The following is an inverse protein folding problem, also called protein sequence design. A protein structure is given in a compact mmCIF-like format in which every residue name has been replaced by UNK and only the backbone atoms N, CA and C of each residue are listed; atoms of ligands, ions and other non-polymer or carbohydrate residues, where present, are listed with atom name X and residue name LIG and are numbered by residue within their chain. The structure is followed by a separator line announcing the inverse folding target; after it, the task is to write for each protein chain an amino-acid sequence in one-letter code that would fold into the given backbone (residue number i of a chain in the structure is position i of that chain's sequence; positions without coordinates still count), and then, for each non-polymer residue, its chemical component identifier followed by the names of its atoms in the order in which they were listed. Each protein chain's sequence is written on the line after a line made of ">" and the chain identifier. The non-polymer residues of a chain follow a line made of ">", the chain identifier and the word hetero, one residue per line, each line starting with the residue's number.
data_IF_443583160954
#
_entry.id   IF_443583160954
#
_cell.length_a   1.000
_cell.length_b   1.000
_cell.length_c   1.000
_cell.angle_alpha   90.00
_cell.angle_beta   90.00
_cell.angle_gamma   90.00
#
_symmetry.space_group_name_H-M   'P 1'
#
loop_
_entity.id
_entity.type
_entity.pdbx_description
1 polymer ?
#
# COMPACT_ATOMS: atom_id res chain seq x y z
N UNK A 1 25.49 22.12 -29.27
CA UNK A 1 26.43 20.77 -28.88
C UNK A 1 25.65 19.99 -27.66
N UNK A 2 24.93 20.03 -27.12
CA UNK A 2 24.40 19.52 -26.16
C UNK A 2 23.03 18.45 -26.21
N UNK A 3 22.50 18.42 -27.49
CA UNK A 3 21.55 17.50 -27.84
C UNK A 3 22.29 16.11 -28.18
N UNK A 4 23.82 16.24 -28.75
CA UNK A 4 24.58 15.11 -29.30
C UNK A 4 24.91 14.14 -28.00
N UNK A 5 25.05 15.49 -26.49
CA UNK A 5 25.77 14.51 -25.42
C UNK A 5 25.27 13.51 -25.39
N UNK A 6 23.61 13.62 -25.13
CA UNK A 6 22.29 13.07 -25.14
C UNK A 6 22.08 12.14 -25.94
N UNK A 7 21.88 12.17 -26.96
CA UNK A 7 21.27 11.26 -27.76
C UNK A 7 22.53 10.56 -28.04
N UNK A 8 23.66 10.42 -27.86
CA UNK A 8 24.87 9.41 -28.55
C UNK A 8 24.41 8.09 -27.78
N UNK A 9 24.62 8.92 -26.48
CA UNK A 9 24.57 7.53 -25.27
C UNK A 9 23.41 6.55 -25.19
N UNK A 10 22.06 7.16 -25.53
CA UNK A 10 21.17 6.77 -25.52
C UNK A 10 20.48 5.80 -26.70
N UNK A 11 20.84 6.18 -27.91
CA UNK A 11 20.96 5.58 -28.86
C UNK A 11 21.87 4.58 -29.21
N UNK A 12 22.98 4.45 -27.76
CA UNK A 12 23.94 3.53 -27.71
C UNK A 12 23.66 2.49 -27.11
N UNK A 13 22.65 2.75 -26.20
CA UNK A 13 21.95 1.86 -24.63
C UNK A 13 21.07 1.38 -25.67
N UNK A 14 20.44 1.90 -26.36
CA UNK A 14 19.03 1.21 -27.10
C UNK A 14 19.13 0.26 -28.00
N UNK A 15 20.90 0.17 -28.98
CA UNK A 15 21.26 -0.57 -29.92
C UNK A 15 21.74 -1.66 -29.57
N UNK A 16 22.38 -1.45 -28.10
CA UNK A 16 23.22 -2.42 -27.66
C UNK A 16 22.22 -3.85 -26.86
N UNK A 17 20.77 -2.69 -26.15
CA UNK A 17 19.80 -3.68 -25.82
C UNK A 17 19.29 -4.13 -26.81
N UNK A 18 19.22 -3.95 -27.78
CA UNK A 18 18.34 -4.46 -28.95
C UNK A 18 19.03 -5.44 -29.49
N UNK A 19 20.33 -5.10 -29.76
CA UNK A 19 21.16 -6.56 -30.09
C UNK A 19 21.44 -7.79 -29.43
N UNK A 20 21.82 -7.19 -28.09
CA UNK A 20 21.80 -8.50 -26.79
C UNK A 20 20.03 -9.02 -27.36
N UNK A 21 18.89 -8.36 -27.07
CA UNK A 21 17.16 -9.12 -27.27
C UNK A 21 17.82 -10.19 -28.46
N UNK A 22 18.02 -9.28 -29.57
CA UNK A 22 18.08 -10.26 -31.03
C UNK A 22 18.54 -11.73 -30.89
N UNK A 23 20.05 -11.44 -30.43
CA UNK A 23 20.62 -12.36 -30.22
C UNK A 23 19.89 -13.67 -29.00
N UNK A 24 19.41 -12.65 -27.96
CA UNK A 24 19.00 -14.01 -27.21
C UNK A 24 17.42 -13.98 -27.62
N UNK A 25 17.44 -13.52 -28.23
CA UNK A 25 15.71 -14.55 -28.86
C UNK A 25 16.27 -15.52 -30.07
N UNK A 26 17.54 -15.52 -30.71
CA UNK A 26 18.15 -16.55 -31.79
C UNK A 26 18.38 -17.75 -31.19
N UNK A 27 19.00 -17.52 -29.75
CA UNK A 27 19.61 -18.69 -29.05
C UNK A 27 18.16 -19.95 -28.46
N UNK A 28 17.38 -18.78 -27.66
CA UNK A 28 16.26 -19.27 -26.81
C UNK A 28 15.14 -19.17 -27.24
N UNK A 29 14.44 -18.38 -28.37
CA UNK A 29 13.42 -18.27 -28.75
C UNK A 29 12.86 -17.08 -27.90
N UNK A 30 13.67 -16.69 -27.10
CA UNK A 30 12.57 -15.65 -26.22
C UNK A 30 13.32 -13.95 -26.28
N UNK A 31 12.82 -12.98 -26.33
CA UNK A 31 13.66 -11.59 -26.30
C UNK A 31 13.83 -11.33 -25.15
N UNK A 32 15.00 -10.43 -24.73
CA UNK A 32 15.55 -9.54 -23.47
C UNK A 32 14.17 -9.91 -22.35
N UNK A 33 12.81 -9.32 -22.85
CA UNK A 33 11.95 -8.57 -21.63
C UNK A 33 11.05 -9.81 -21.14
N UNK A 34 10.92 -11.25 -22.31
CA UNK A 34 9.86 -11.79 -21.78
C UNK A 34 11.65 -13.04 -20.75
N UNK A 35 12.81 -12.63 -21.05
CA UNK A 35 13.46 -13.66 -20.25
C UNK A 35 13.34 -13.13 -18.96
N UNK A 36 13.54 -11.84 -18.45
CA UNK A 36 13.21 -10.88 -17.33
C UNK A 36 12.23 -11.17 -16.84
N UNK A 37 11.43 -11.39 -17.81
CA UNK A 37 9.65 -11.51 -16.90
C UNK A 37 9.84 -12.70 -16.49
N UNK A 38 10.06 -13.89 -17.05
CA UNK A 38 9.88 -15.23 -16.82
C UNK A 38 10.71 -15.82 -15.70
N UNK A 39 12.01 -15.36 -15.51
CA UNK A 39 12.88 -15.79 -14.73
C UNK A 39 13.26 -14.74 -13.30
N UNK A 40 12.35 -13.44 -13.37
CA UNK A 40 12.95 -12.75 -12.13
C UNK A 40 11.58 -12.17 -12.05
N UNK A 41 11.07 -11.61 -12.77
CA UNK A 41 9.32 -10.55 -12.88
C UNK A 41 8.37 -11.55 -12.06
N UNK A 42 8.02 -13.10 -12.56
CA UNK A 42 6.99 -13.91 -11.78
C UNK A 42 7.30 -14.67 -10.81
N UNK A 43 8.90 -14.75 -10.72
CA UNK A 43 9.30 -15.45 -9.40
C UNK A 43 9.06 -14.18 -8.30
N UNK A 44 9.70 -13.01 -8.22
CA UNK A 44 9.29 -11.97 -7.60
C UNK A 44 7.71 -11.62 -7.12
N UNK A 45 7.26 -12.10 -8.28
CA UNK A 45 5.62 -11.33 -8.19
C UNK A 45 4.92 -12.36 -7.69
N UNK A 46 5.25 -13.73 -7.72
CA UNK A 46 4.43 -14.99 -6.42
C UNK A 46 5.05 -14.50 -5.29
N UNK A 47 5.95 -14.74 -4.89
CA UNK A 47 6.45 -14.19 -3.75
C UNK A 47 6.16 -12.67 -2.77
N UNK A 48 6.21 -11.69 -3.39
CA UNK A 48 5.65 -10.46 -3.17
C UNK A 48 4.33 -9.85 -2.72
N UNK A 49 3.34 -10.88 -3.95
CA UNK A 49 1.74 -10.78 -3.78
C UNK A 49 0.99 -11.93 -3.41
N UNK A 50 1.71 -12.92 -2.68
CA UNK A 50 1.23 -13.84 -2.03
C UNK A 50 1.03 -13.06 -0.69
N UNK A 51 0.08 -13.80 0.72
CA UNK A 51 -0.02 -13.12 1.86
C UNK A 51 1.18 -12.63 2.85
N UNK A 52 1.97 -13.25 2.84
CA UNK A 52 3.20 -12.89 3.58
C UNK A 52 4.03 -12.10 2.97
N UNK A 53 4.20 -11.65 1.69
CA UNK A 53 5.12 -11.15 0.83
C UNK A 53 4.66 -10.02 1.04
N UNK A 54 2.71 -10.10 0.63
CA UNK A 54 2.40 -8.31 0.69
C UNK A 54 2.66 -7.42 1.96
N UNK A 55 2.59 -8.47 3.27
CA UNK A 55 2.63 -7.88 4.63
C UNK A 55 3.69 -7.72 4.49
N UNK A 56 4.84 -8.63 4.56
CA UNK A 56 6.43 -8.01 4.58
C UNK A 56 6.91 -6.49 3.83
N UNK A 57 6.70 -7.06 2.88
CA UNK A 57 7.20 -5.68 1.83
C UNK A 57 6.15 -4.13 2.55
N UNK A 58 5.21 -4.57 2.78
CA UNK A 58 4.40 -3.31 2.84
C UNK A 58 5.05 -2.89 3.95
N UNK A 59 4.85 -3.57 5.54
CA UNK A 59 5.53 -3.25 6.54
C UNK A 59 7.02 -2.50 6.48
N UNK A 60 7.92 -2.79 5.71
CA UNK A 60 9.38 -2.86 5.70
C UNK A 60 9.20 -1.28 4.97
N UNK A 61 8.01 -1.13 4.09
CA UNK A 61 7.66 -0.01 3.74
C UNK A 61 7.37 1.39 4.79
N UNK A 62 6.40 0.80 5.38
CA UNK A 62 5.84 1.95 6.47
C UNK A 62 7.25 2.09 7.87
N UNK A 63 7.98 0.97 7.89
CA UNK A 63 9.49 1.28 8.78
C UNK A 63 9.96 2.34 8.14
N UNK A 64 10.22 2.47 6.84
CA UNK A 64 11.32 3.71 6.50
C UNK A 64 10.71 4.86 6.68
N UNK A 65 9.58 5.08 6.77
CA UNK A 65 8.98 6.67 7.68
C UNK A 65 9.30 6.49 8.86
N UNK A 66 9.88 5.58 9.83
CA UNK A 66 10.35 5.33 11.19
C UNK A 66 11.80 6.47 10.83
N UNK A 67 12.43 6.57 9.94
CA UNK A 67 13.63 6.88 9.30
C UNK A 67 13.84 7.93 8.75
N UNK A 68 12.04 9.03 8.43
CA UNK A 68 12.18 9.45 7.47
C UNK A 68 12.46 9.42 5.76
N UNK A 69 12.14 8.42 5.95
CA UNK A 69 12.29 8.22 4.42
C UNK A 69 10.90 7.35 3.83
N UNK A 70 10.17 7.87 2.89
CA UNK A 70 9.39 7.98 2.68
C UNK A 70 8.49 6.55 1.80
N UNK A 71 7.84 5.61 2.10
CA UNK A 71 7.41 4.59 1.94
C UNK A 71 7.56 4.01 0.22
N UNK A 72 7.49 5.11 -0.53
CA UNK A 72 7.14 4.78 -1.79
C UNK A 72 8.52 4.20 -2.19
N UNK A 73 9.86 4.23 -1.77
CA UNK A 73 11.25 3.80 -2.08
C UNK A 73 10.70 2.34 -2.17
N UNK A 74 9.95 1.60 -1.66
CA UNK A 74 9.88 0.08 -1.62
C UNK A 74 8.66 -0.20 -1.91
N UNK A 75 7.44 0.65 -1.97
CA UNK A 75 6.00 -0.03 -1.94
C UNK A 75 5.63 0.42 -3.52
N UNK A 76 6.42 1.85 -4.22
CA UNK A 76 5.96 2.06 -5.34
C UNK A 76 6.48 1.68 -6.76
N UNK A 77 8.07 1.11 -6.07
CA UNK A 77 9.03 0.40 -6.58
C UNK A 77 9.05 -0.85 -7.10
N UNK A 78 8.42 -1.59 -5.75
CA UNK A 78 8.72 -3.26 -5.41
C UNK A 78 7.13 -3.73 -5.59
N UNK A 79 6.15 -3.41 -5.00
CA UNK A 79 5.36 -3.99 -4.87
C UNK A 79 4.12 -3.49 -5.87
N UNK A 80 3.81 -2.09 -5.56
CA UNK A 80 2.45 -1.53 -6.54
C UNK A 80 2.55 -2.23 -8.03
N UNK A 81 3.51 -2.09 -8.86
CA UNK A 81 3.92 -2.48 -9.66
C UNK A 81 3.16 -4.07 -9.97
N UNK A 82 3.77 -5.10 -9.27
CA UNK A 82 3.35 -6.33 -8.81
C UNK A 82 1.23 -6.51 -9.12
N UNK A 83 1.10 -5.57 -7.68
CA UNK A 83 -0.48 -5.56 -7.33
C UNK A 83 -1.06 -4.87 -8.50
N UNK A 84 -0.23 -4.21 -9.57
CA UNK A 84 -1.38 -3.58 -10.59
C UNK A 84 -1.05 -4.89 -11.50
N UNK A 85 -0.37 -5.60 -11.55
CA UNK A 85 -0.33 -6.83 -12.61
C UNK A 85 -1.86 -7.88 -11.93
N UNK A 86 -2.13 -7.72 -11.17
CA UNK A 86 -2.87 -8.51 -10.16
C UNK A 86 -4.35 -8.00 -10.01
N UNK A 87 -4.25 -6.52 -10.19
CA UNK A 87 -6.01 -5.98 -9.96
C UNK A 87 -5.99 -5.74 -12.26
N UNK A 88 -5.46 -5.40 -13.04
CA UNK A 88 -5.48 -5.88 -13.71
C UNK A 88 -6.02 -7.52 -14.90
N UNK A 89 -5.30 -8.47 -14.28
CA UNK A 89 -6.06 -9.46 -14.44
C UNK A 89 -7.51 -10.17 -13.92
N UNK A 90 -7.77 -9.45 -12.76
CA UNK A 90 -8.68 -9.33 -12.19
C UNK A 90 -9.69 -8.58 -12.80
N UNK A 91 -10.00 -7.50 -13.79
CA UNK A 91 -10.38 -6.77 -13.99
C UNK A 91 -10.89 -7.66 -15.44
N UNK A 92 -9.61 -8.32 -15.64
CA UNK A 92 -10.18 -9.07 -17.23
C UNK A 92 -10.67 -9.97 -17.22
N UNK A 93 -10.74 -10.86 -15.92
CA UNK A 93 -11.18 -12.00 -15.79
C UNK A 93 -12.98 -11.64 -14.89
N UNK A 94 -13.13 -10.76 -14.51
CA UNK A 94 -14.23 -10.10 -14.26
C UNK A 94 -15.30 -9.83 -15.02
N UNK A 95 -14.65 -8.93 -16.17
CA UNK A 95 -15.24 -8.36 -17.86
C UNK A 95 -15.90 -9.60 -18.49
N UNK A 96 -14.91 -11.01 -18.13
CA UNK A 96 -15.01 -11.97 -19.09
C UNK A 96 -16.23 -12.84 -17.96
N UNK A 97 -16.55 -12.38 -17.14
CA UNK A 97 -17.61 -14.01 -16.44
C UNK A 97 -16.44 -14.86 -15.49
N UNK A 98 -15.26 -14.89 -15.69
CA UNK A 98 -14.59 -16.14 -15.28
C UNK A 98 -13.92 -15.79 -13.56
N UNK A 99 -13.89 -17.06 -13.14
CA UNK A 99 -12.98 -16.78 -11.57
C UNK A 99 -11.56 -15.78 -11.81
N UNK A 100 -11.96 -15.20 -10.55
CA UNK A 100 -11.16 -14.21 -9.88
C UNK A 100 -9.84 -14.58 -9.40
N UNK A 101 -8.44 -14.22 -10.05
CA UNK A 101 -7.34 -15.20 -9.93
C UNK A 101 -6.51 -14.98 -8.76
N UNK A 102 -6.78 -13.21 -8.19
CA UNK A 102 -6.09 -12.90 -7.20
C UNK A 102 -6.21 -12.24 -6.30
N UNK A 103 -6.40 -12.19 -5.25
CA UNK A 103 -7.00 -12.06 -3.41
C UNK A 103 -6.71 -10.82 -3.83
N UNK A 104 -4.91 -10.90 -3.14
CA UNK A 104 -3.70 -10.04 -3.07
C UNK A 104 -3.76 -9.02 -4.55
N UNK A 105 -3.85 -7.58 -4.72
CA UNK A 105 -3.81 -7.15 -5.98
C UNK A 105 -3.88 -5.33 -4.68
N UNK A 106 -4.00 -4.61 -5.95
CA UNK A 106 -3.54 -3.22 -5.71
C UNK A 106 -4.30 -2.54 -4.90
N UNK A 107 -5.57 -2.76 -5.44
CA UNK A 107 -7.32 -2.08 -4.54
C UNK A 107 -7.13 -2.60 -3.38
N UNK A 108 -7.19 -4.18 -3.22
CA UNK A 108 -7.21 -4.44 -1.95
C UNK A 108 -6.22 -3.80 -0.90
N UNK A 109 -5.21 -3.77 -1.09
CA UNK A 109 -3.87 -2.74 -0.43
C UNK A 109 -4.26 -1.75 -0.25
N UNK A 110 -4.64 -1.15 -0.82
CA UNK A 110 -4.68 0.08 -0.80
C UNK A 110 -6.26 0.43 -0.24
N UNK A 111 -7.26 -0.53 -0.63
CA UNK A 111 -8.46 -0.12 0.74
C UNK A 111 -8.53 -0.54 1.75
N UNK A 112 -7.83 -1.15 2.21
CA UNK A 112 -7.74 -1.49 3.33
C UNK A 112 -6.26 -1.67 4.50
N UNK A 113 -5.14 -1.09 3.80
CA UNK A 113 -4.22 -1.16 4.33
C UNK A 113 -3.45 0.72 4.71
N UNK A 114 -4.18 1.23 3.29
CA UNK A 114 -3.93 2.20 2.97
C UNK A 114 -4.98 3.67 3.44
N UNK A 115 -5.67 3.33 4.42
CA UNK A 115 -7.07 3.73 5.00
C UNK A 115 -6.13 4.96 5.56
N UNK A 116 -6.68 6.37 5.43
CA UNK A 116 -6.08 7.23 5.64
C UNK A 116 -4.64 7.68 5.51
N UNK A 117 -3.63 7.17 4.43
CA UNK A 117 -2.45 7.14 4.04
C UNK A 117 -1.42 5.60 5.01
N UNK A 118 -0.31 5.67 4.78
CA UNK A 118 0.72 5.14 5.53
C UNK A 118 0.65 5.03 7.21
N UNK A 119 0.80 3.67 7.23
CA UNK A 119 0.14 3.28 8.72
C UNK A 119 -1.26 3.32 9.18
N UNK A 120 -2.11 3.31 8.18
CA UNK A 120 -4.07 3.68 8.34
C UNK A 120 -3.88 4.78 9.73
N UNK A 121 -3.30 5.69 9.04
CA UNK A 121 -3.33 6.61 10.47
C UNK A 121 -4.80 7.41 10.23
N UNK A 122 -5.91 7.10 9.69
CA UNK A 122 -7.22 7.45 9.82
C UNK A 122 -7.58 6.90 11.01
N UNK A 123 -7.32 5.60 11.73
CA UNK A 123 -7.04 5.36 12.91
C UNK A 123 -6.41 5.72 14.03
N UNK A 124 -5.34 6.39 13.43
CA UNK A 124 -4.73 7.23 14.69
C UNK A 124 -5.66 8.28 15.01
N UNK A 125 -5.84 9.30 13.97
CA UNK A 125 -6.92 10.06 14.10
C UNK A 125 -8.05 10.22 14.97
N UNK A 126 -8.58 8.60 14.54
CA UNK A 126 -10.22 8.81 15.32
C UNK A 126 -9.34 8.35 16.57
N UNK A 127 -8.50 7.48 17.12
CA UNK A 127 -7.99 7.60 18.30
C UNK A 127 -7.14 8.17 19.17
N UNK A 128 -7.28 9.12 18.41
CA UNK A 128 -6.18 10.39 19.15
C UNK A 128 -7.37 11.31 19.58
N UNK A 129 -9.01 11.29 18.83
CA UNK A 129 -10.11 12.29 19.48
C UNK A 129 -10.54 11.68 20.67
N UNK A 130 -10.97 10.20 20.42
CA UNK A 130 -11.11 9.47 21.49
C UNK A 130 -10.20 9.76 22.81
N UNK A 131 -8.80 9.54 22.76
CA UNK A 131 -8.56 9.08 24.22
C UNK A 131 -6.83 10.17 24.42
N UNK A 132 -6.66 10.66 23.33
CA UNK A 132 -5.19 12.07 23.47
C UNK A 132 -5.94 13.04 25.02
N UNK A 133 -5.05 13.07 25.49
CA UNK A 133 -5.32 14.44 26.49
C UNK A 133 -3.99 15.74 26.35
N UNK A 134 -3.16 15.60 25.14
CA UNK A 134 -2.31 16.29 24.69
C UNK A 134 -3.50 17.31 23.52
N UNK A 135 -3.43 18.62 23.73
CA UNK A 135 -4.02 19.62 22.94
C UNK A 135 -3.20 20.13 21.77
N UNK A 136 -1.60 19.75 21.82
CA UNK A 136 -1.23 19.20 20.24
C UNK A 136 -1.39 18.37 19.69
N UNK A 137 -1.34 17.50 19.80
CA UNK A 137 -1.85 15.95 18.51
C UNK A 137 -3.85 16.12 18.91
N UNK A 138 -4.14 16.83 19.51
CA UNK A 138 -5.78 16.77 18.75
C UNK A 138 -5.97 17.73 17.97
N UNK A 139 -4.28 19.26 17.99
CA UNK A 139 -5.07 20.05 17.13
C UNK A 139 -4.29 19.74 15.52
N UNK A 140 -3.29 18.57 15.53
CA UNK A 140 -2.76 18.30 14.29
C UNK A 140 -4.18 16.87 13.85
N UNK A 141 -4.20 16.44 14.73
CA UNK A 141 -5.18 15.59 14.06
C UNK A 141 -6.88 16.14 13.53
N UNK A 142 -7.18 17.51 14.24
CA UNK A 142 -8.55 18.08 13.16
C UNK A 142 -7.51 18.71 11.81
N UNK A 143 -6.09 18.88 11.85
CA UNK A 143 -5.54 19.66 10.43
C UNK A 143 -6.03 18.67 9.71
N UNK A 144 -5.13 17.12 10.08
CA UNK A 144 -5.14 16.43 9.26
C UNK A 144 -6.19 15.32 8.88
N UNK A 145 -7.21 15.82 9.53
CA UNK A 145 -8.64 15.03 9.53
C UNK A 145 -9.38 15.34 7.80
N UNK A 146 -9.28 16.13 7.29
CA UNK A 146 -9.33 16.21 5.72
C UNK A 146 -8.58 15.64 4.78
N UNK A 147 -7.54 16.12 4.64
CA UNK A 147 -6.44 15.38 3.94
C UNK A 147 -6.47 13.53 4.52
N UNK A 148 -7.00 13.28 5.78
CA UNK A 148 -6.69 12.08 6.12
C UNK A 148 -7.75 11.60 4.97
N UNK A 149 -8.63 11.81 5.41
CA UNK A 149 -9.97 11.59 4.72
C UNK A 149 -9.72 10.79 3.15
N UNK A 150 -8.72 11.58 2.51
CA UNK A 150 -8.70 11.47 1.27
C UNK A 150 -7.00 10.45 0.84
N UNK A 151 -7.14 9.53 2.05
CA UNK A 151 -5.95 8.90 2.42
C UNK A 151 -4.02 9.86 2.02
N UNK A 152 -4.29 11.13 2.28
CA UNK A 152 -3.04 12.19 2.57
C UNK A 152 -2.77 12.33 3.86
N UNK A 153 -1.87 11.85 4.31
CA UNK A 153 -1.11 11.63 6.04
C UNK A 153 0.50 12.13 6.01
N UNK A 154 1.03 13.50 5.03
CA UNK A 154 1.83 13.79 5.62
C UNK A 154 1.68 15.12 6.31
N UNK A 155 0.40 15.50 7.01
CA UNK A 155 -0.07 16.64 8.05
C UNK A 155 0.25 15.36 9.01
N UNK A 156 0.00 13.76 9.03
CA UNK A 156 0.04 13.23 10.51
C UNK A 156 1.61 13.04 10.56
N UNK A 157 2.39 12.45 9.59
CA UNK A 157 3.24 12.31 9.41
C UNK A 157 4.70 13.43 9.89
N UNK A 158 4.39 14.53 9.49
CA UNK A 158 5.00 15.40 10.15
C UNK A 158 4.64 15.92 11.54
N UNK A 159 3.57 16.44 11.96
CA UNK A 159 2.49 17.26 12.86
C UNK A 159 2.29 16.01 13.75
N UNK A 160 2.50 15.01 13.72
CA UNK A 160 2.33 13.66 14.54
C UNK A 160 3.36 13.02 14.28
N UNK A 161 4.29 13.67 15.82
CA UNK A 161 6.53 12.73 15.63
C UNK A 161 6.09 11.43 15.02
N UNK A 162 5.80 11.12 13.70
CA UNK A 162 5.55 9.62 13.86
C UNK A 162 7.20 9.18 13.73
N UNK A 163 7.97 10.38 12.44
CA UNK A 163 9.73 10.07 12.32
C UNK A 163 10.41 10.18 13.57
N UNK A 164 10.97 9.27 13.74
CA UNK A 164 12.14 8.62 15.28
C UNK A 164 10.80 8.58 16.33
N UNK A 165 9.65 8.48 16.23
CA UNK A 165 9.00 8.19 17.54
C UNK A 165 8.46 6.61 17.41
N UNK A 166 9.33 5.98 18.37
CA UNK A 166 9.08 4.37 18.72
C UNK A 166 7.78 4.22 19.51
N UNK A 167 7.34 5.13 20.17
CA UNK A 167 5.88 4.86 20.95
C UNK A 167 4.87 4.12 19.75
N UNK A 168 4.99 5.23 18.73
CA UNK A 168 3.82 4.68 17.42
C UNK A 168 4.12 3.59 16.33
N UNK A 169 5.86 3.36 16.54
CA UNK A 169 5.98 2.33 15.29
C UNK A 169 4.96 1.31 15.59
N UNK A 170 4.81 0.66 16.22
CA UNK A 170 4.55 -0.41 16.79
C UNK A 170 2.86 -0.71 15.62
N UNK A 171 2.06 0.36 16.11
CA UNK A 171 0.35 0.22 15.36
C UNK A 171 1.20 0.85 14.23
N UNK A 172 1.57 1.55 13.73
CA UNK A 172 2.28 2.21 12.45
C UNK A 172 1.95 1.35 11.15
N UNK A 173 3.72 0.25 11.78
CA UNK A 173 3.37 -0.64 11.01
C UNK A 173 2.68 -2.00 11.08
N UNK A 174 1.97 -2.36 12.15
CA UNK A 174 1.23 -3.65 12.52
C UNK A 174 -0.27 -2.88 12.23
N UNK A 175 -1.15 -2.33 12.01
CA UNK A 175 -2.21 -2.09 11.67
C UNK A 175 -2.73 -1.77 10.18
N UNK A 176 -1.75 -1.35 9.50
CA UNK A 176 -1.75 -2.04 7.88
C UNK A 176 -1.51 -3.64 7.63
N UNK A 177 -0.73 -3.90 8.29
CA UNK A 177 -0.62 -5.29 7.90
C UNK A 177 -1.84 -6.60 8.56
N UNK A 178 -2.15 -5.60 9.38
CA UNK A 178 -3.65 -6.71 10.39
C UNK A 178 -4.79 -6.14 9.05
N UNK A 179 -5.05 -5.53 8.20
CA UNK A 179 -5.46 -4.60 6.94
C UNK A 179 -5.89 -5.78 6.23
N UNK A 180 -4.32 -6.20 5.63
CA UNK A 180 -4.18 -6.82 4.86
C UNK A 180 -4.24 -8.16 4.74
N UNK A 181 -4.04 -8.81 6.49
CA UNK A 181 -4.35 -10.46 7.02
C UNK A 181 -5.65 -10.23 6.71
N UNK A 182 -6.62 -9.14 7.58
CA UNK A 182 -8.22 -9.80 7.73
C UNK A 182 -8.55 -9.85 6.36
N UNK A 183 -8.79 -8.50 5.27
CA UNK A 183 -9.34 -8.73 4.29
C UNK A 183 -9.05 -9.69 3.65
N UNK A 184 -7.69 -10.03 3.20
CA UNK A 184 -7.29 -11.73 2.69
C UNK A 184 -8.15 -12.66 3.44
N UNK A 185 -8.51 -12.69 4.67
CA UNK A 185 -8.67 -13.81 5.34
C UNK A 185 -10.46 -13.24 4.82
N UNK A 186 -11.16 -12.30 4.88
CA UNK A 186 -12.41 -12.33 4.77
C UNK A 186 -12.90 -12.46 3.29
N UNK A 187 -12.16 -12.26 2.60
CA UNK A 187 -11.71 -12.44 1.02
C UNK A 187 -12.22 -14.21 0.88
N UNK A 188 -11.27 -15.08 1.38
CA UNK A 188 -10.95 -16.25 1.53
C UNK A 188 -12.01 -17.04 2.04
N UNK A 189 -12.60 -16.36 2.55
CA UNK A 189 -13.50 -17.49 3.53
C UNK A 189 -14.93 -16.70 3.23
N UNK A 190 -15.10 -16.35 1.88
CA UNK A 190 -16.54 -15.87 1.07
C UNK A 190 -17.02 -14.54 1.60
N UNK A 191 -16.71 -13.87 2.94
CA UNK A 191 -16.87 -12.97 3.81
C UNK A 191 -17.77 -11.59 2.60
N UNK A 192 -16.38 -11.45 1.82
CA UNK A 192 -16.57 -10.44 0.65
C UNK A 192 -15.86 -11.24 -0.42
N UNK A 193 -16.59 -10.25 -1.68
CA UNK A 193 -16.03 -10.41 -2.86
C UNK A 193 -14.29 -9.86 -2.48
N UNK A 194 -14.12 -10.24 -3.63
CA UNK A 194 -12.44 -10.00 -4.07
C UNK A 194 -12.66 -8.69 -4.81
N UNK A 195 -11.22 -7.85 -4.70
CA UNK A 195 -11.32 -6.25 -5.33
C UNK A 195 -11.09 -6.90 -6.86
N UNK A 196 -11.60 -6.52 -7.52
CA UNK A 196 -12.29 -6.05 -9.14
C UNK A 196 -12.28 -5.11 -9.89
N UNK A 197 -12.37 -4.05 -9.28
CA UNK A 197 -11.95 -2.74 -10.19
C UNK A 197 -10.80 -1.71 -9.58
N UNK A 198 -10.30 -1.30 -10.20
CA UNK A 198 -8.83 -0.26 -9.43
C UNK A 198 -9.56 1.11 -9.46
N UNK A 199 -9.04 1.44 -8.38
CA UNK A 199 -9.69 2.96 -7.59
C UNK A 199 -8.61 3.58 -7.42
N UNK A 200 -9.29 5.40 -7.58
CA UNK A 200 -7.36 5.68 -7.31
C UNK A 200 -7.55 5.70 -5.75
N UNK A 201 -6.31 5.67 -4.92
CA UNK A 201 -5.71 5.42 -3.88
C UNK A 201 -6.48 6.71 -3.09
N UNK A 202 -6.94 8.02 -3.53
CA UNK A 202 -7.21 9.23 -3.00
C UNK A 202 -8.98 9.14 -2.67
N UNK A 203 -9.40 7.47 -3.14
CA UNK A 203 -10.75 7.96 -2.25
C UNK A 203 -11.31 6.92 -1.19
N UNK A 204 -12.00 7.87 -0.62
CA UNK A 204 -12.68 8.04 1.08
C UNK A 204 -12.46 6.77 1.44
N UNK A 205 -11.56 6.10 2.59
CA UNK A 205 -12.63 5.07 3.20
C UNK A 205 -14.08 4.97 3.40
N UNK A 206 -14.83 3.58 3.18
CA UNK A 206 -15.65 2.50 2.50
C UNK A 206 -16.07 3.05 1.27
N UNK A 207 -16.02 4.05 0.43
CA UNK A 207 -16.46 4.19 -0.80
C UNK A 207 -15.37 3.56 -1.31
N UNK A 208 -14.11 3.67 -1.67
CA UNK A 208 -12.94 2.48 -2.04
C UNK A 208 -13.04 1.12 -1.90
N UNK A 209 -13.81 0.65 -0.35
CA UNK A 209 -13.83 -0.91 -0.52
C UNK A 209 -15.02 -1.14 -1.34
N UNK A 210 -15.91 -0.14 -1.37
CA UNK A 210 -17.26 -0.76 -2.35
C UNK A 210 -17.17 -0.52 -3.53
N UNK A 211 -15.85 0.05 -4.09
CA UNK A 211 -15.88 0.41 -5.44
C UNK A 211 -15.12 -0.46 -5.79
N UNK A 212 -14.06 -0.89 -5.33
CA UNK A 212 -12.97 -1.75 -5.46
C UNK A 212 -13.70 -3.38 -5.60
N UNK A 213 -14.63 -3.69 -4.95
CA UNK A 213 -15.19 -4.62 -4.98
C UNK A 213 -16.56 -5.13 -5.99
N UNK A 214 -16.66 -4.04 -6.46
CA UNK A 214 -17.78 -3.83 -7.41
C UNK A 214 -18.91 -3.62 -6.97
N UNK A 215 -19.40 -2.86 -5.46
CA UNK A 215 -20.69 -2.68 -5.24
C UNK A 215 -20.53 -3.56 -4.14
N UNK A 216 -20.00 -4.51 -3.65
CA UNK A 216 -20.01 -5.30 -2.47
C UNK A 216 -19.84 -4.43 -0.58
N UNK A 217 -21.11 -4.24 -0.60
CA UNK A 217 -21.13 -3.89 0.76
C UNK A 217 -20.65 -4.24 1.67
N UNK A 218 -20.58 -5.71 1.91
CA UNK A 218 -19.86 -6.67 2.76
C UNK A 218 -18.78 -6.15 2.90
N UNK A 219 -17.41 -5.73 1.50
CA UNK A 219 -16.12 -4.76 2.00
C UNK A 219 -16.11 -4.12 3.09
N UNK A 220 -17.35 -3.11 2.75
CA UNK A 220 -17.70 -2.01 3.39
C UNK A 220 -17.66 -2.54 5.38
N UNK A 221 -18.50 -3.50 5.27
CA UNK A 221 -18.25 -3.83 6.78
C UNK A 221 -16.69 -4.42 7.41
N UNK A 222 -16.48 -5.62 6.74
CA UNK A 222 -14.93 -5.55 6.52
C UNK A 222 -14.05 -4.61 6.53
N UNK A 223 -13.91 -3.68 6.18
CA UNK A 223 -13.32 -2.24 6.12
C UNK A 223 -13.67 -1.38 7.88
N UNK A 224 -14.91 -1.50 7.91
CA UNK A 224 -15.42 -1.02 9.32
C UNK A 224 -14.88 -1.81 10.48
N UNK A 225 -14.73 -3.08 10.27
CA UNK A 225 -14.03 -4.03 11.29
C UNK A 225 -12.58 -3.51 11.68
N UNK A 226 -11.53 -3.57 10.27
CA UNK A 226 -10.29 -3.25 10.16
C UNK A 226 -10.39 -1.55 10.62
N UNK A 227 -10.62 -0.96 10.51
CA UNK A 227 -10.64 0.48 11.22
C UNK A 227 -10.95 -0.03 12.88
N UNK A 228 -12.05 -0.16 13.24
CA UNK A 228 -12.46 -0.39 14.79
C UNK A 228 -11.30 -1.14 15.34
N UNK A 229 -10.54 -2.55 15.14
CA UNK A 229 -9.46 -2.88 15.30
C UNK A 229 -8.11 -1.99 15.30
N UNK A 230 -7.74 -1.80 14.11
CA UNK A 230 -6.96 -0.42 14.20
C UNK A 230 -6.97 1.10 15.28
N UNK A 231 -8.07 1.45 15.70
CA UNK A 231 -8.15 2.57 16.14
C UNK A 231 -7.68 1.63 17.64
N UNK A 232 -8.37 0.39 18.08
CA UNK A 232 -8.05 0.09 19.44
C UNK A 232 -6.85 -0.56 19.68
N UNK A 233 -6.04 -0.85 18.19
CA UNK A 233 -4.47 -0.79 18.33
C UNK A 233 -3.24 0.25 18.69
N UNK A 234 -4.30 1.82 18.25
CA UNK A 234 -3.14 2.88 18.23
C UNK A 234 -3.71 3.31 19.77
N UNK A 235 -4.88 3.05 20.63
CA UNK A 235 -5.45 4.01 22.04
C UNK A 235 -4.05 3.27 22.61
N UNK A 236 -3.76 2.35 22.70
CA UNK A 236 -2.33 2.36 24.29
C UNK A 236 -1.28 3.29 24.16
N UNK A 237 -0.86 3.06 22.75
CA UNK A 237 0.38 3.61 22.12
C UNK A 237 0.16 5.36 21.88
N UNK A 238 -0.82 5.86 21.67
CA UNK A 238 -1.21 7.63 22.19
C UNK A 238 -1.03 7.62 23.51
N UNK A 239 -1.79 7.12 24.58
CA UNK A 239 -1.58 6.99 25.93
C UNK A 239 -0.01 7.29 26.36
N UNK A 240 0.75 6.39 26.15
CA UNK A 240 2.39 6.48 26.05
C UNK A 240 3.03 7.25 25.33
N UNK A 241 2.52 7.80 23.92
CA UNK A 241 3.07 9.13 23.14
C UNK A 241 2.75 10.70 24.07
N UNK A 242 1.06 10.63 24.81
CA UNK A 242 0.91 11.81 25.94
C UNK A 242 1.73 11.98 26.59
N UNK A 243 2.16 10.39 27.87
CA UNK A 243 2.69 10.67 29.11
C UNK A 243 4.27 11.34 28.66
N UNK A 244 4.89 10.84 27.26
CA UNK A 244 6.55 10.96 27.01
C UNK A 244 6.18 12.71 26.42
N UNK A 245 5.24 13.08 25.80
CA UNK A 245 5.25 14.69 25.52
C UNK A 245 5.01 15.61 26.88
N UNK A 246 4.28 15.30 27.64
CA UNK A 246 4.51 15.73 28.81
C UNK A 246 5.07 16.00 30.08
N UNK A 247 6.41 14.89 29.85
CA UNK A 247 7.67 15.06 30.57
C UNK A 247 8.43 15.49 30.00
N UNK A 248 8.58 16.03 28.50
CA UNK A 248 9.72 16.19 27.83
C UNK A 248 8.88 18.36 27.98
#
# INVERSE_FOLDING_TARGET
>A
GNSFAVLLPVILVISFFGLVSALLFKMTGMNLINLITTFIQEPIRHIGTGLWGAIIIYSLGNMLWLFGIHQAVIYSSILEPLLLINITENIAAYNSGQAIPHIINLSQVQSFALMGGSGSTICLLVATFLVSKSAVSKNVAKLALGPGIFNINEPVLFGYPIVYNVSLAIPFIGVPALGILISYLATSLGLMGPCVIQVPWTTPVFFNAFLATGGDWRAVVVQAVILAIGVLCYIPFIKVNDRVSLEA
#
